data_IF_189399034629
#
_entry.id   IF_189399034629
#
_cell.length_a   1.000
_cell.length_b   1.000
_cell.length_c   1.000
_cell.angle_alpha   90.00
_cell.angle_beta   90.00
_cell.angle_gamma   90.00
#
_symmetry.space_group_name_H-M   'P 1'
#
loop_
_entity.id
_entity.type
_entity.pdbx_description
1 polymer ?
#
# COMPACT_ATOMS: atom_id res chain seq x y z
N UNK A 1 -28.51 -24.73 2.47
CA UNK A 1 -27.44 -24.96 1.33
C UNK A 1 -26.72 -23.65 0.73
N UNK A 2 -27.44 -22.15 0.79
CA UNK A 2 -26.60 -21.37 0.15
C UNK A 2 -26.01 -20.12 1.62
N UNK A 3 -26.59 -20.51 2.37
CA UNK A 3 -26.51 -19.75 3.48
C UNK A 3 -24.62 -20.17 3.96
N UNK A 4 -24.74 -21.93 3.75
CA UNK A 4 -24.00 -22.45 4.02
C UNK A 4 -22.83 -22.36 3.09
N UNK A 5 -22.81 -22.32 1.95
CA UNK A 5 -22.13 -22.14 1.26
C UNK A 5 -21.40 -20.08 0.88
N UNK A 6 -21.86 -19.81 1.83
CA UNK A 6 -21.91 -18.06 1.88
C UNK A 6 -20.48 -18.29 3.09
N UNK A 7 -21.00 -19.20 3.73
CA UNK A 7 -20.38 -18.68 5.39
C UNK A 7 -18.58 -19.30 5.20
N UNK A 8 -19.02 -20.55 4.77
CA UNK A 8 -17.35 -21.02 4.59
C UNK A 8 -16.67 -20.18 3.17
N UNK A 9 -17.46 -19.79 2.59
CA UNK A 9 -16.62 -18.93 1.45
C UNK A 9 -15.56 -17.74 2.28
N UNK A 10 -16.99 -16.76 3.12
CA UNK A 10 -16.37 -15.54 4.10
C UNK A 10 -15.34 -16.30 5.16
N UNK A 11 -15.69 -17.54 5.58
CA UNK A 11 -14.85 -17.90 6.93
C UNK A 11 -13.23 -18.35 5.92
N UNK A 12 -12.86 -18.88 4.82
CA UNK A 12 -11.59 -19.24 4.46
C UNK A 12 -11.19 -18.03 4.22
N UNK A 13 -11.72 -17.13 3.31
CA UNK A 13 -11.40 -15.80 2.80
C UNK A 13 -10.50 -14.86 4.19
N UNK A 14 -11.28 -14.89 5.78
CA UNK A 14 -10.80 -14.77 6.44
C UNK A 14 -9.71 -14.87 7.17
N UNK A 15 -9.63 -16.37 6.60
CA UNK A 15 -8.55 -17.33 7.40
C UNK A 15 -7.18 -16.76 6.35
N UNK A 16 -7.55 -17.22 5.20
CA UNK A 16 -6.39 -16.33 4.07
C UNK A 16 -6.00 -14.67 4.04
N UNK A 17 -6.77 -14.30 4.61
CA UNK A 17 -6.62 -12.92 5.46
C UNK A 17 -5.27 -12.98 6.46
N UNK A 18 -5.77 -13.50 7.31
CA UNK A 18 -5.50 -13.74 8.39
C UNK A 18 -3.27 -14.64 7.98
N UNK A 19 -3.55 -15.45 7.41
CA UNK A 19 -1.89 -16.18 6.83
C UNK A 19 -1.61 -14.55 6.17
N UNK A 20 -1.82 -14.27 4.83
CA UNK A 20 -1.20 -12.59 4.79
C UNK A 20 -0.60 -12.16 5.47
N UNK A 21 -1.63 -11.62 6.70
CA UNK A 21 -1.36 -10.29 7.42
C UNK A 21 0.33 -11.06 8.24
N UNK A 22 0.03 -12.22 8.52
CA UNK A 22 1.22 -13.43 9.65
C UNK A 22 2.10 -12.92 8.99
N UNK A 23 2.34 -13.66 7.04
CA UNK A 23 3.48 -14.00 6.74
C UNK A 23 4.15 -11.95 6.69
N UNK A 24 3.13 -11.25 6.62
CA UNK A 24 3.51 -9.44 6.16
C UNK A 24 4.02 -9.23 7.84
N UNK A 25 3.69 -9.75 8.85
CA UNK A 25 4.12 -9.27 9.84
C UNK A 25 5.81 -9.42 10.20
N UNK A 26 5.30 -11.09 9.83
CA UNK A 26 7.11 -12.19 9.72
C UNK A 26 7.97 -11.54 9.00
N UNK A 27 7.76 -11.21 7.85
CA UNK A 27 8.49 -10.37 6.67
C UNK A 27 9.00 -9.21 7.23
N UNK A 28 8.32 -8.31 7.37
CA UNK A 28 8.71 -6.87 8.01
C UNK A 28 9.91 -7.42 9.00
N UNK A 29 9.35 -8.03 10.23
CA UNK A 29 10.28 -8.21 11.30
C UNK A 29 11.63 -8.47 11.66
N UNK A 30 11.61 -10.07 10.88
CA UNK A 30 12.64 -10.26 10.23
C UNK A 30 13.77 -10.06 9.63
N UNK A 31 13.43 -8.70 8.57
CA UNK A 31 13.35 -7.71 8.15
C UNK A 31 14.26 -6.21 8.73
N UNK A 32 13.86 -6.69 9.95
CA UNK A 32 14.15 -5.18 10.71
C UNK A 32 13.53 -4.32 10.11
N UNK A 33 12.38 -4.07 9.38
CA UNK A 33 11.53 -3.06 8.27
C UNK A 33 12.19 -2.67 6.96
N UNK A 34 13.36 -3.32 6.89
CA UNK A 34 14.15 -3.04 5.63
C UNK A 34 13.14 -3.52 4.26
N UNK A 35 12.75 -4.79 4.57
CA UNK A 35 11.82 -5.30 3.23
C UNK A 35 10.68 -5.24 3.55
N UNK A 36 10.18 -3.96 4.17
CA UNK A 36 8.53 -3.39 4.34
C UNK A 36 8.00 -3.09 3.00
N UNK A 37 8.67 -2.96 2.01
CA UNK A 37 8.14 -2.32 0.62
C UNK A 37 8.36 -3.78 -0.14
N UNK A 38 9.06 -4.46 -0.06
CA UNK A 38 8.67 -5.92 -0.62
C UNK A 38 7.80 -6.63 -0.23
N UNK A 39 7.52 -7.09 1.33
CA UNK A 39 6.79 -6.97 1.70
C UNK A 39 4.97 -6.55 1.18
N UNK A 40 4.78 -5.49 1.12
CA UNK A 40 3.50 -4.27 0.68
C UNK A 40 3.26 -4.88 -0.83
N UNK A 41 4.69 -4.93 -1.32
CA UNK A 41 4.37 -5.62 -2.76
C UNK A 41 4.14 -7.00 -3.13
N UNK A 42 4.56 -7.97 -2.16
CA UNK A 42 3.80 -9.32 -2.00
C UNK A 42 2.31 -9.45 -1.44
N UNK A 43 1.83 -8.86 -0.38
CA UNK A 43 0.73 -8.37 -0.68
C UNK A 43 -0.20 -8.32 -1.20
N UNK A 44 -0.08 -7.00 -2.21
CA UNK A 44 -0.80 -6.71 -2.94
C UNK A 44 -0.85 -7.94 -4.39
N UNK A 45 0.35 -8.24 -4.64
CA UNK A 45 0.41 -9.55 -5.86
C UNK A 45 -0.70 -10.71 -5.24
N UNK A 46 -0.45 -10.97 -3.73
CA UNK A 46 -1.28 -12.06 -3.19
C UNK A 46 -2.91 -12.35 -3.37
N UNK A 47 -2.83 -10.97 -3.30
CA UNK A 47 -4.41 -10.09 -3.14
C UNK A 47 -5.11 -10.32 -4.19
N UNK A 48 -4.03 -9.56 -5.55
CA UNK A 48 -4.60 -9.09 -6.85
C UNK A 48 -4.73 -10.65 -7.90
N UNK A 49 -4.40 -11.88 -7.34
CA UNK A 49 -4.13 -13.11 -8.10
C UNK A 49 -4.77 -14.27 -6.77
N UNK A 50 -4.86 -14.29 -5.83
CA UNK A 50 -5.25 -15.24 -4.83
C UNK A 50 -6.73 -14.89 -4.88
N UNK A 51 -7.15 -13.72 -5.22
CA UNK A 51 -8.75 -13.71 -5.62
C UNK A 51 -9.34 -14.17 -6.51
N UNK A 52 -8.67 -14.38 -8.07
CA UNK A 52 -9.01 -14.98 -8.80
C UNK A 52 -9.32 -16.31 -8.92
N UNK A 53 -9.71 -17.02 -8.15
CA UNK A 53 -10.00 -18.45 -8.27
C UNK A 53 -9.09 -19.32 -8.36
N UNK A 54 -7.51 -18.97 -8.52
CA UNK A 54 -7.04 -20.20 -8.73
C UNK A 54 -6.67 -21.37 -7.63
N UNK A 55 -5.94 -22.00 -7.75
CA UNK A 55 -5.93 -23.30 -6.72
C UNK A 55 -5.15 -23.32 -5.82
N UNK A 56 -3.99 -22.21 -5.91
CA UNK A 56 -2.82 -22.31 -4.96
C UNK A 56 -3.08 -21.48 -3.86
N UNK A 57 -2.57 -22.01 -2.61
CA UNK A 57 -2.40 -21.27 -1.38
C UNK A 57 -2.39 -19.95 -1.47
N UNK A 58 -2.73 -18.94 -0.81
CA UNK A 58 -2.25 -17.52 -0.27
C UNK A 58 -0.70 -17.49 -0.38
N UNK A 59 -0.13 -18.33 0.64
CA UNK A 59 1.14 -18.53 0.96
C UNK A 59 2.00 -18.74 -0.08
N UNK A 60 1.42 -19.33 -1.01
CA UNK A 60 2.86 -19.68 -2.14
C UNK A 60 2.47 -18.09 -3.23
N UNK A 61 1.63 -17.24 -3.23
CA UNK A 61 1.56 -16.10 -3.89
C UNK A 61 2.47 -14.99 -3.62
N UNK A 62 2.31 -15.46 -1.87
CA UNK A 62 3.23 -14.32 -1.20
C UNK A 62 4.56 -14.54 -1.38
N UNK A 63 5.46 -15.71 -0.90
CA UNK A 63 6.13 -16.36 -1.10
C UNK A 63 7.08 -16.14 -2.93
N UNK A 64 6.01 -16.12 -3.81
CA UNK A 64 6.30 -16.10 -5.39
C UNK A 64 6.67 -14.29 -5.70
N UNK A 65 5.45 -13.51 -5.07
CA UNK A 65 5.59 -12.13 -4.88
C UNK A 65 6.81 -11.44 -4.09
N UNK A 66 7.18 -11.78 -2.43
CA UNK A 66 8.68 -11.33 -1.99
C UNK A 66 9.67 -11.81 -2.73
N UNK A 67 9.57 -13.43 -3.48
CA UNK A 67 10.78 -13.56 -4.30
C UNK A 67 11.09 -12.64 -5.88
N UNK A 68 9.87 -12.45 -6.24
CA UNK A 68 9.32 -11.24 -7.79
C UNK A 68 10.12 -9.88 -7.39
N UNK A 69 9.79 -9.51 -6.35
CA UNK A 69 9.62 -7.86 -5.74
C UNK A 69 10.69 -7.46 -4.73
N UNK A 70 11.24 -8.59 -4.41
CA UNK A 70 12.68 -7.96 -3.03
C UNK A 70 13.27 -6.69 -3.39
N UNK A 71 13.92 -6.98 -4.69
CA UNK A 71 14.60 -5.51 -4.99
C UNK A 71 14.05 -4.16 -5.35
N UNK A 72 12.80 -4.11 -6.52
CA UNK A 72 12.33 -3.14 -6.63
C UNK A 72 11.55 -2.80 -5.86
N UNK A 73 10.64 -3.61 -4.42
CA UNK A 73 9.74 -3.10 -3.14
C UNK A 73 11.05 -2.42 -2.40
N UNK A 74 12.51 -3.35 -2.34
CA UNK A 74 12.89 -2.84 -0.99
C UNK A 74 14.00 -1.36 -1.52
N UNK A 75 13.81 -1.08 -2.78
CA UNK A 75 14.42 0.21 -2.97
C UNK A 75 13.79 1.81 -2.97
N UNK A 76 12.32 0.82 -3.12
CA UNK A 76 11.56 2.30 -3.59
C UNK A 76 10.72 2.80 -1.87
N UNK A 77 11.07 1.33 -1.40
CA UNK A 77 10.96 1.43 0.62
C UNK A 77 11.93 2.44 0.66
N UNK A 78 13.11 2.43 0.72
CA UNK A 78 14.39 3.19 0.96
C UNK A 78 14.40 4.35 0.55
N UNK A 79 13.84 4.51 -0.59
CA UNK A 79 14.00 6.34 -1.08
C UNK A 79 12.32 6.66 -0.35
N UNK A 80 11.32 6.04 -0.21
CA UNK A 80 10.30 6.86 0.80
C UNK A 80 10.79 6.68 1.99
N UNK A 81 11.58 6.03 2.62
CA UNK A 81 12.13 5.90 3.98
C UNK A 81 13.38 7.33 4.52
N UNK A 82 14.14 7.24 3.18
CA UNK A 82 14.92 8.40 2.83
C UNK A 82 14.10 9.52 3.18
N UNK A 83 12.83 10.52 1.77
CA UNK A 83 12.15 10.85 2.02
C UNK A 83 11.41 11.48 3.51
N UNK A 84 11.17 10.31 4.21
CA UNK A 84 10.79 10.60 5.48
C UNK A 84 11.57 11.37 6.17
N UNK A 85 12.74 10.42 5.86
CA UNK A 85 13.75 10.87 7.28
C UNK A 85 14.51 12.33 7.11
N UNK A 86 14.49 12.58 5.77
CA UNK A 86 14.68 13.87 5.89
C UNK A 86 13.57 15.03 6.33
N UNK A 87 12.31 14.88 5.81
CA UNK A 87 11.27 15.65 6.13
C UNK A 87 11.43 15.73 7.63
N UNK A 88 11.30 14.77 8.85
CA UNK A 88 11.21 14.34 9.82
C UNK A 88 12.82 15.17 10.80
N UNK A 89 13.27 15.37 9.89
CA UNK A 89 15.20 16.07 10.11
C UNK A 89 14.62 17.45 10.53
N UNK A 90 14.43 17.76 8.79
CA UNK A 90 13.70 19.50 8.51
C UNK A 90 12.54 20.19 9.33
N UNK A 91 11.84 18.87 9.72
CA UNK A 91 10.57 19.37 11.14
C UNK A 91 11.31 19.76 12.17
N UNK A 92 12.00 18.82 12.69
CA UNK A 92 12.61 19.02 14.32
C UNK A 92 13.54 19.79 14.56
N UNK A 93 14.76 19.80 13.53
CA UNK A 93 15.76 20.57 13.40
C UNK A 93 15.74 21.74 12.47
N UNK A 94 13.99 22.40 11.79
CA UNK A 94 14.21 22.89 11.05
C UNK A 94 14.77 24.77 11.33
N UNK A 95 14.08 24.98 12.92
CA UNK A 95 14.47 26.43 13.53
C UNK A 95 15.60 26.59 13.43
N UNK A 96 16.66 25.40 13.84
CA UNK A 96 17.88 25.66 14.02
C UNK A 96 18.90 25.87 13.10
N UNK A 97 18.00 25.35 11.79
CA UNK A 97 18.98 25.47 10.69
C UNK A 97 18.32 26.29 9.61
N UNK A 98 17.47 27.15 10.31
CA UNK A 98 16.96 28.10 8.84
C UNK A 98 16.00 29.02 9.43
N UNK A 99 15.89 29.27 10.93
CA UNK A 99 15.31 30.14 11.78
C UNK A 99 14.29 30.28 11.41
N UNK A 100 13.25 31.76 11.56
CA UNK A 100 11.70 31.90 10.72
C UNK A 100 11.25 31.84 10.01
N UNK A 101 12.32 31.34 8.95
CA UNK A 101 11.99 30.57 7.52
C UNK A 101 11.42 28.81 7.82
N UNK A 102 11.75 28.62 8.26
CA UNK A 102 11.03 27.01 9.16
C UNK A 102 9.79 27.05 9.32
N UNK A 103 8.72 28.53 10.07
CA UNK A 103 7.62 28.70 9.94
C UNK A 103 6.71 28.42 8.86
N UNK A 104 7.65 28.67 7.54
CA UNK A 104 6.83 28.87 5.93
C UNK A 104 6.92 27.62 5.64
N UNK A 105 7.94 26.93 5.77
CA UNK A 105 8.77 25.47 4.85
C UNK A 105 8.20 24.50 5.47
N UNK A 106 8.14 24.47 7.01
CA UNK A 106 7.31 23.29 7.26
C UNK A 106 6.16 22.84 7.27
N UNK A 107 5.05 23.85 7.03
CA UNK A 107 3.66 23.33 6.92
C UNK A 107 4.07 22.36 4.92
N UNK A 108 5.17 23.00 4.26
CA UNK A 108 5.44 22.40 2.89
C UNK A 108 5.62 20.87 2.70
N UNK A 109 6.28 20.42 4.21
CA UNK A 109 6.72 18.88 4.07
C UNK A 109 6.06 18.47 4.26
N UNK A 110 5.01 18.62 5.09
CA UNK A 110 3.58 17.91 5.62
C UNK A 110 2.66 17.84 4.28
N UNK A 111 2.46 18.92 3.22
CA UNK A 111 2.05 18.76 2.12
C UNK A 111 2.80 17.47 1.31
N UNK A 112 4.24 17.68 1.34
CA UNK A 112 4.91 16.75 0.54
C UNK A 112 4.98 14.86 1.07
N UNK A 113 4.60 15.28 2.36
CA UNK A 113 4.94 13.80 2.93
C UNK A 113 3.48 13.24 2.78
N UNK A 114 2.21 13.45 2.75
CA UNK A 114 0.36 13.23 2.47
C UNK A 114 1.22 12.91 0.66
N UNK A 115 2.13 13.63 0.12
CA UNK A 115 1.64 13.10 -1.54
C UNK A 115 2.47 12.25 -1.60
N UNK A 116 4.22 11.56 -0.73
CA UNK A 116 4.47 10.69 -1.26
C UNK A 116 3.40 9.38 -0.47
N UNK A 117 2.31 9.16 0.20
CA UNK A 117 1.87 8.17 0.93
C UNK A 117 0.99 7.95 0.17
N UNK A 118 0.49 9.14 -0.50
CA UNK A 118 -0.68 9.04 -1.61
C UNK A 118 0.14 8.72 -2.61
N UNK A 119 1.18 8.92 -3.40
CA UNK A 119 1.54 8.05 -4.82
C UNK A 119 1.88 6.43 -4.25
N UNK A 120 2.14 6.27 -2.90
CA UNK A 120 2.28 5.01 -2.42
C UNK A 120 1.13 4.23 -2.24
N UNK A 121 0.45 4.45 -2.31
CA UNK A 121 -1.28 4.16 -2.40
C UNK A 121 -1.54 3.18 -3.35
N UNK A 122 -1.19 4.21 -4.43
CA UNK A 122 -1.74 3.64 -6.30
C UNK A 122 -0.26 2.89 -6.79
N UNK A 123 0.56 3.34 -6.22
CA UNK A 123 2.04 2.67 -6.82
C UNK A 123 1.93 1.22 -6.50
N UNK A 124 1.73 0.84 -5.36
CA UNK A 124 2.13 -1.16 -5.18
C UNK A 124 0.96 -1.34 -6.19
N UNK A 125 -0.41 -1.55 -6.04
CA UNK A 125 -1.54 -2.05 -7.17
C UNK A 125 -1.13 -1.85 -8.18
N UNK A 126 -0.82 -1.14 -8.74
CA UNK A 126 -0.09 -0.57 -10.39
C UNK A 126 0.90 -1.08 -10.89
N UNK A 127 2.00 -1.36 -9.87
CA UNK A 127 3.07 -2.16 -10.18
C UNK A 127 2.82 -3.28 -11.02
N UNK A 128 1.92 -4.24 -9.44
CA UNK A 128 1.39 -5.65 -9.57
C UNK A 128 0.79 -5.83 -11.01
N UNK A 129 -0.25 -4.53 -11.41
CA UNK A 129 -0.93 -4.81 -12.26
C UNK A 129 -0.16 -4.82 -13.53
N UNK A 130 0.44 -3.83 -13.86
CA UNK A 130 1.02 -3.48 -15.27
C UNK A 130 2.52 -3.69 -15.58
N UNK A 131 3.26 -3.98 -14.64
CA UNK A 131 4.49 -4.73 -14.45
C UNK A 131 5.19 -4.04 -16.09
N UNK A 132 5.09 -2.69 -15.84
CA UNK A 132 6.19 -1.56 -16.30
C UNK A 132 7.11 -1.15 -15.40
N UNK A 133 8.28 -0.37 -16.07
CA UNK A 133 9.41 0.39 -15.12
C UNK A 133 8.99 0.53 -14.02
N UNK A 134 9.90 0.90 -13.20
CA UNK A 134 8.85 1.99 -11.82
C UNK A 134 8.95 3.31 -12.73
N UNK A 135 9.61 4.18 -12.88
CA UNK A 135 9.53 5.45 -13.47
C UNK A 135 8.13 5.42 -14.30
N UNK A 136 7.85 4.55 -15.42
CA UNK A 136 6.35 4.63 -15.90
C UNK A 136 5.46 5.01 -14.62
N UNK A 137 5.36 3.30 -14.20
CA UNK A 137 4.22 3.42 -12.92
C UNK A 137 4.23 4.61 -11.86
N UNK A 138 5.25 5.11 -11.44
CA UNK A 138 5.17 6.36 -10.74
C UNK A 138 4.28 7.77 -11.59
N UNK A 139 4.56 7.98 -12.48
CA UNK A 139 4.10 8.70 -13.26
C UNK A 139 2.59 8.40 -13.55
N UNK A 140 2.41 7.62 -13.70
CA UNK A 140 0.87 7.06 -13.76
C UNK A 140 0.35 7.01 -12.55
N UNK A 141 0.98 6.63 -11.63
CA UNK A 141 0.35 6.59 -10.22
C UNK A 141 0.25 8.07 -9.57
N UNK A 142 1.03 8.89 -9.58
CA UNK A 142 0.63 10.41 -9.39
C UNK A 142 -0.34 11.24 -10.85
N UNK A 143 -0.17 10.76 -12.08
CA UNK A 143 -1.41 11.21 -12.43
C UNK A 143 -2.82 10.74 -12.07
N UNK A 144 -2.98 9.44 -11.85
CA UNK A 144 -4.11 9.03 -10.87
C UNK A 144 -4.53 9.70 -9.85
N UNK A 145 -4.09 9.62 -9.34
CA UNK A 145 -3.73 10.46 -7.84
C UNK A 145 -4.61 11.75 -7.78
N UNK A 146 -4.15 12.19 -8.60
CA UNK A 146 -4.37 13.73 -9.00
C UNK A 146 -5.41 13.92 -9.52
N UNK A 147 -5.84 13.28 -10.79
CA UNK A 147 -6.86 12.75 -11.32
C UNK A 147 -8.64 12.73 -10.71
N UNK A 148 -7.91 11.59 -9.81
CA UNK A 148 -9.34 11.61 -8.87
C UNK A 148 -8.99 11.51 -7.85
N UNK A 149 -9.12 13.17 -7.29
CA UNK A 149 -9.33 13.71 -5.92
C UNK A 149 -9.99 13.13 -5.21
N UNK A 150 -11.84 12.75 -5.06
CA UNK A 150 -12.38 12.21 -4.22
C UNK A 150 -12.19 10.76 -3.73
N UNK A 151 -11.91 9.61 -4.93
CA UNK A 151 -11.19 8.52 -4.49
C UNK A 151 -10.13 8.58 -3.59
N UNK A 152 -8.90 9.08 -3.89
CA UNK A 152 -7.56 9.42 -3.24
C UNK A 152 -7.87 9.91 -1.96
N UNK A 153 -8.76 10.46 -1.72
CA UNK A 153 -9.17 11.62 -0.58
C UNK A 153 -9.40 9.75 0.27
N UNK A 154 -10.64 9.28 0.25
CA UNK A 154 -11.28 8.14 0.74
C UNK A 154 -10.33 7.43 0.93
N UNK A 155 -9.03 6.91 0.12
CA UNK A 155 -8.23 5.72 0.04
C UNK A 155 -7.53 6.28 1.15
N UNK A 156 -6.68 7.58 1.23
CA UNK A 156 -6.16 8.38 2.03
C UNK A 156 -6.33 8.03 3.18
N UNK A 157 -7.56 8.22 3.53
CA UNK A 157 -8.39 8.63 4.68
C UNK A 157 -8.68 7.31 5.38
N UNK A 158 -8.71 6.52 4.55
CA UNK A 158 -8.79 4.63 5.50
C UNK A 158 -7.65 4.19 5.14
N UNK A 159 -6.50 4.57 4.81
CA UNK A 159 -4.98 4.51 5.86
C UNK A 159 -4.69 4.91 7.08
N UNK A 160 -5.38 6.38 6.79
CA UNK A 160 -4.84 6.82 8.57
C UNK A 160 -6.01 6.55 9.40
N UNK A 161 -7.31 6.02 8.75
CA UNK A 161 -7.73 5.04 9.95
C UNK A 161 -7.60 3.66 10.77
N UNK A 162 -6.50 3.31 9.52
CA UNK A 162 -6.34 2.02 9.98
C UNK A 162 -5.20 2.12 10.82
N UNK A 163 -3.80 2.89 10.54
CA UNK A 163 -3.12 3.83 11.16
C UNK A 163 -3.26 4.01 12.91
N UNK A 164 -4.19 4.57 13.21
CA UNK A 164 -5.03 4.90 14.11
C UNK A 164 -5.59 4.14 14.89
N UNK A 165 -6.43 2.90 14.34
CA UNK A 165 -6.70 1.52 15.47
C UNK A 165 -5.66 0.96 15.67
N UNK A 166 -4.43 0.79 14.75
CA UNK A 166 -3.36 0.05 15.03
C UNK A 166 -2.53 0.72 16.42
N UNK A 167 -2.30 1.76 16.33
CA UNK A 167 -1.23 3.07 16.83
C UNK A 167 -1.93 3.44 18.31
N UNK A 168 -3.45 3.38 18.06
CA UNK A 168 -4.05 4.17 19.47
C UNK A 168 -4.85 3.29 19.72
N UNK A 169 -5.49 2.70 19.34
CA UNK A 169 -6.95 1.25 19.73
C UNK A 169 -6.16 -0.18 20.38
N UNK A 170 -5.06 -0.59 19.38
CA UNK A 170 -4.76 -1.86 19.89
C UNK A 170 -3.70 -2.14 18.66
N UNK A 171 -2.74 -3.42 19.38
CA UNK A 171 -1.61 -3.63 18.01
C UNK A 171 -2.46 -4.94 17.64
N UNK A 172 -3.29 -5.50 18.21
CA UNK A 172 -3.88 -6.97 17.37
C UNK A 172 -4.57 -6.23 16.37
N UNK A 173 -4.77 -5.44 15.95
CA UNK A 173 -5.56 -4.66 14.70
C UNK A 173 -4.56 -5.04 13.45
N UNK A 174 -3.44 -5.31 13.81
CA UNK A 174 -2.40 -5.42 12.78
C UNK A 174 -2.43 -6.90 11.97
N UNK A 175 -3.28 -8.09 12.67
CA UNK A 175 -3.82 -9.27 12.16
C UNK A 175 -4.58 -9.21 11.27
N UNK A 176 -5.30 -8.34 10.92
CA UNK A 176 -6.67 -8.45 10.08
C UNK A 176 -6.38 -6.80 8.87
N UNK A 177 -6.35 -5.92 9.53
CA UNK A 177 -6.51 -4.70 8.91
C UNK A 177 -5.15 -4.56 7.36
N UNK A 178 -4.07 -4.64 7.52
CA UNK A 178 -3.23 -4.76 6.19
C UNK A 178 -3.78 -5.23 5.04
N UNK A 179 -3.97 -6.46 5.35
CA UNK A 179 -4.97 -7.53 4.32
C UNK A 179 -6.15 -7.05 3.63
N UNK A 180 -7.40 -6.42 4.55
CA UNK A 180 -8.06 -5.77 4.53
C UNK A 180 -7.95 -4.61 3.16
N UNK A 181 -6.99 -3.93 3.86
CA UNK A 181 -6.65 -2.09 3.45
C UNK A 181 -6.03 -3.03 2.20
N UNK A 182 -5.26 -3.59 1.51
CA UNK A 182 -5.01 -3.60 0.58
C UNK A 182 -5.64 -4.49 -0.91
N UNK A 183 -6.73 -5.25 0.28
CA UNK A 183 -7.84 -5.35 -0.82
C UNK A 183 -8.77 -3.97 -1.62
N UNK A 184 -9.15 -3.77 -0.34
CA UNK A 184 -9.99 -2.24 -0.85
C UNK A 184 -9.36 -1.02 -1.87
N UNK A 185 -7.85 -1.14 -1.14
CA UNK A 185 -6.94 -0.35 -2.13
C UNK A 185 -6.58 -1.05 -3.65
N UNK A 186 -6.73 -1.84 -3.70
CA UNK A 186 -6.74 -2.89 -4.87
C UNK A 186 -7.91 -2.97 -5.76
N UNK A 187 -9.18 -3.40 -5.09
CA UNK A 187 -10.83 -2.97 -5.90
C UNK A 187 -10.47 -1.61 -6.45
N UNK A 188 -10.38 -0.23 -4.97
CA UNK A 188 -10.62 0.97 -5.91
C UNK A 188 -9.05 1.10 -6.81
N UNK A 189 -8.26 0.74 -6.75
CA UNK A 189 -7.34 1.46 -8.00
C UNK A 189 -7.72 0.83 -9.29
N UNK A 190 -7.87 -0.72 -9.33
CA UNK A 190 -7.30 -1.68 -10.83
C UNK A 190 -8.89 -1.85 -11.05
N UNK A 191 -9.94 -1.95 -10.33
CA UNK A 191 -11.31 -2.14 -10.66
C UNK A 191 -12.36 -1.18 -11.10
N UNK A 192 -11.92 -0.26 -9.88
CA UNK A 192 -12.76 1.04 -10.29
C UNK A 192 -12.21 1.82 -11.29
N UNK A 193 -11.04 2.71 -10.69
CA UNK A 193 -10.49 3.80 -11.38
C UNK A 193 -9.38 3.30 -12.95
N UNK A 194 -8.91 2.11 -12.76
CA UNK A 194 -8.20 1.80 -14.10
C UNK A 194 -9.24 1.15 -15.39
N UNK A 195 -10.14 0.47 -14.88
CA UNK A 195 -11.27 -0.02 -15.34
C UNK A 195 -12.12 1.43 -16.34
N UNK A 196 -12.23 2.27 -15.82
CA UNK A 196 -13.06 3.30 -16.08
C UNK A 196 -11.62 3.66 -17.38
N UNK A 197 -10.26 3.76 -17.25
CA UNK A 197 -9.89 4.70 -18.43
C UNK A 197 -9.58 3.91 -19.54
N UNK A 198 -9.12 2.86 -18.79
CA UNK A 198 -8.80 1.61 -20.32
C UNK A 198 -9.96 1.47 -21.15
N UNK A 199 -11.46 1.40 -20.62
CA UNK A 199 -12.72 1.80 -21.39
C UNK A 199 -12.60 2.98 -22.30
N UNK A 200 -11.72 3.69 -21.64
CA UNK A 200 -11.95 5.64 -22.78
C UNK A 200 -10.81 5.52 -23.85
N UNK A 201 -9.80 4.57 -23.63
CA UNK A 201 -8.48 4.33 -24.30
C UNK A 201 -9.29 3.63 -25.35
N UNK A 202 -10.03 2.71 -25.52
CA UNK A 202 -10.91 1.78 -26.74
C UNK A 202 -12.25 2.35 -27.41
N UNK A 203 -12.53 3.19 -26.53
CA UNK A 203 -13.56 4.35 -27.72
C UNK A 203 -12.93 5.65 -28.76
#
# INVERSE_FOLDING_TARGET
MEKERTFVFWGNRLFDCMILNFLWILTVIISFGIATGAANMALFHSISKGMKKDKRTMLAFYVEGIRTFWKQGTYIWGIQLLVFFVIFLATNYGLILFGNLANFIIPFYGVFALEVILLAIYFFPLYIRKKKSIKTVMIQSFRLAHSNLFPSLILLASMILAAFLVIRVHLSFLYFLPSILAWWIDYWVNERIMLKYDRIEEV
#
